data_IF_050958693976
#
_entry.id   IF_050958693976
#
_cell.length_a   1.000
_cell.length_b   1.000
_cell.length_c   1.000
_cell.angle_alpha   90.00
_cell.angle_beta   90.00
_cell.angle_gamma   90.00
#
_symmetry.space_group_name_H-M   'P 1'
#
loop_
_entity.id
_entity.type
_entity.pdbx_description
1 polymer ?
#
# COMPACT_ATOMS: atom_id res chain seq x y z
N UNK A 1 31.40 -12.54 -8.37
CA UNK A 1 32.06 -12.46 -10.24
C UNK A 1 31.91 -10.83 -10.95
N UNK A 2 32.80 -11.15 -12.01
CA UNK A 2 33.86 -9.59 -12.25
C UNK A 2 33.61 -9.47 -13.33
N UNK A 3 32.51 -9.92 -14.42
CA UNK A 3 32.53 -10.01 -15.59
C UNK A 3 31.86 -8.40 -16.31
N UNK A 4 32.75 -8.02 -17.41
CA UNK A 4 32.27 -6.43 -17.62
C UNK A 4 31.15 -5.78 -18.44
N UNK A 5 30.05 -7.50 -18.70
CA UNK A 5 29.00 -7.81 -19.47
C UNK A 5 28.45 -8.12 -18.81
N UNK A 6 27.14 -7.71 -18.19
CA UNK A 6 25.77 -8.32 -17.95
C UNK A 6 25.95 -8.80 -16.39
N UNK A 7 26.52 -7.56 -15.36
CA UNK A 7 26.53 -8.10 -14.01
C UNK A 7 25.49 -7.60 -13.23
N UNK A 8 24.58 -8.46 -12.80
CA UNK A 8 23.32 -8.53 -12.14
C UNK A 8 23.54 -7.64 -11.08
N UNK A 9 24.58 -7.96 -10.08
CA UNK A 9 24.84 -7.19 -8.84
C UNK A 9 25.21 -5.79 -9.03
N UNK A 10 25.81 -5.30 -10.00
CA UNK A 10 25.85 -3.53 -10.62
C UNK A 10 24.43 -3.30 -10.99
N UNK A 11 24.27 -3.94 -11.37
CA UNK A 11 22.56 -3.65 -11.61
C UNK A 11 21.81 -3.40 -10.59
N UNK A 12 21.47 -4.51 -9.60
CA UNK A 12 20.86 -4.48 -8.52
C UNK A 12 21.13 -3.44 -7.50
N UNK A 13 22.62 -3.43 -6.87
CA UNK A 13 23.43 -2.12 -6.16
C UNK A 13 22.60 -0.71 -6.69
N UNK A 14 22.99 -0.34 -8.03
CA UNK A 14 22.50 0.82 -8.70
C UNK A 14 21.07 0.83 -8.22
N UNK A 15 20.05 -0.01 -8.53
CA UNK A 15 18.65 0.11 -7.81
C UNK A 15 18.32 0.30 -6.11
N UNK A 16 19.08 -0.11 -5.26
CA UNK A 16 19.42 -0.10 -3.94
C UNK A 16 18.52 1.33 -3.67
N UNK A 17 19.24 2.20 -4.11
CA UNK A 17 18.94 3.46 -3.61
C UNK A 17 17.72 3.94 -3.61
N UNK A 18 16.88 3.60 -4.81
CA UNK A 18 15.41 3.53 -5.22
C UNK A 18 14.43 2.75 -4.64
N UNK A 19 14.73 1.77 -4.17
CA UNK A 19 14.21 0.58 -3.67
C UNK A 19 14.34 1.53 -1.95
N UNK A 20 15.25 1.57 -1.11
CA UNK A 20 15.29 2.19 0.13
C UNK A 20 14.11 3.73 0.20
N UNK A 21 14.40 4.45 -1.30
CA UNK A 21 13.62 5.40 -1.10
C UNK A 21 11.58 5.24 -1.10
N UNK A 22 11.22 4.26 -1.93
CA UNK A 22 10.21 3.12 -1.95
C UNK A 22 9.96 2.85 -0.27
N UNK A 23 10.82 2.32 0.13
CA UNK A 23 10.44 1.88 1.63
C UNK A 23 10.20 2.64 2.31
N UNK A 24 10.55 3.60 2.44
CA UNK A 24 10.51 4.87 2.87
C UNK A 24 9.45 5.31 2.75
N UNK A 25 8.71 5.77 1.81
CA UNK A 25 7.84 6.39 1.27
C UNK A 25 6.12 5.10 1.86
N UNK A 26 6.43 3.71 1.97
CA UNK A 26 5.29 2.52 2.19
C UNK A 26 5.10 2.66 3.81
N UNK A 27 6.90 2.42 4.39
CA UNK A 27 6.63 2.50 5.99
C UNK A 27 6.07 4.09 6.44
N UNK A 28 6.03 5.14 5.97
CA UNK A 28 5.60 6.44 6.49
C UNK A 28 4.13 7.07 6.57
N UNK A 29 3.76 6.02 4.83
CA UNK A 29 2.48 6.08 4.61
C UNK A 29 2.08 5.62 5.61
N UNK A 30 2.13 4.25 5.68
CA UNK A 30 1.72 3.05 6.56
C UNK A 30 1.42 3.81 8.12
N UNK A 31 2.71 3.99 8.36
CA UNK A 31 2.73 5.21 9.97
C UNK A 31 1.32 6.32 10.01
N UNK A 32 1.23 6.86 9.09
CA UNK A 32 0.93 8.08 8.95
C UNK A 32 -0.83 7.65 9.05
N UNK A 33 -0.89 6.77 8.13
CA UNK A 33 -2.87 6.35 7.91
C UNK A 33 -3.04 5.45 9.00
N UNK A 34 -3.77 6.26 9.74
CA UNK A 34 -4.76 5.17 11.31
C UNK A 34 -5.83 5.15 11.10
N UNK A 35 -6.06 3.46 9.73
CA UNK A 35 -7.32 2.60 10.24
C UNK A 35 -6.46 1.42 9.44
N UNK A 36 -7.60 0.36 9.29
CA UNK A 36 -6.83 -0.38 8.68
C UNK A 36 -7.99 -1.31 7.69
N UNK A 37 -7.35 -1.16 6.82
CA UNK A 37 -8.56 -1.26 5.07
C UNK A 37 -7.81 -2.18 4.20
N UNK A 38 -7.89 -3.45 3.88
CA UNK A 38 -7.69 -4.34 2.60
C UNK A 38 -6.22 -5.21 3.24
N UNK A 39 -4.97 -4.54 2.44
CA UNK A 39 -3.96 -5.43 3.00
C UNK A 39 -3.30 -4.55 3.95
N UNK A 40 -3.50 -3.09 4.39
CA UNK A 40 -3.01 -2.31 5.52
C UNK A 40 -3.97 -3.23 6.72
N UNK A 41 -2.89 -3.35 7.49
CA UNK A 41 -3.69 -3.78 8.61
C UNK A 41 -2.36 -2.90 10.45
N UNK A 42 -3.66 -2.12 10.88
CA UNK A 42 -2.65 -1.67 12.35
C UNK A 42 -3.35 -1.81 13.39
N UNK A 43 -2.87 -2.68 14.13
CA UNK A 43 -3.82 -3.14 15.37
C UNK A 43 -3.95 -2.17 16.25
N UNK A 44 -3.49 -1.10 16.43
CA UNK A 44 -3.82 0.22 17.15
C UNK A 44 -5.38 0.35 16.53
N UNK A 45 -5.49 0.81 15.34
CA UNK A 45 -6.75 1.04 14.00
C UNK A 45 -7.32 -0.10 13.74
N UNK A 46 -8.00 -1.25 14.11
CA UNK A 46 -8.45 -2.28 13.51
C UNK A 46 -9.63 -2.35 12.35
N UNK A 47 -10.45 -1.34 12.57
CA UNK A 47 -11.35 -0.75 11.63
C UNK A 47 -10.93 -0.35 10.77
N UNK A 48 -11.74 -0.10 9.80
CA UNK A 48 -11.91 0.59 8.86
C UNK A 48 -12.44 2.43 8.93
N UNK A 49 -12.17 3.44 9.00
CA UNK A 49 -12.22 4.57 9.31
C UNK A 49 -12.93 5.37 7.41
N UNK A 50 -13.75 5.21 7.27
CA UNK A 50 -14.61 6.13 5.97
C UNK A 50 -14.54 7.27 6.19
N UNK A 51 -14.90 8.04 7.44
CA UNK A 51 -14.85 9.31 7.77
C UNK A 51 -13.59 10.12 8.01
N UNK A 52 -12.52 9.72 8.19
CA UNK A 52 -11.13 9.87 7.91
C UNK A 52 -10.11 9.60 6.74
N UNK A 53 -10.48 8.45 6.45
CA UNK A 53 -9.40 7.90 5.34
C UNK A 53 -10.40 7.37 4.37
N UNK A 54 -11.50 7.80 3.70
CA UNK A 54 -12.22 7.39 2.13
C UNK A 54 -10.96 8.35 1.46
N UNK A 55 -10.02 8.29 1.21
CA UNK A 55 -8.86 9.03 0.75
C UNK A 55 -7.47 8.07 0.14
N UNK A 56 -6.93 9.00 -0.80
CA UNK A 56 -5.82 8.50 -1.47
C UNK A 56 -4.61 8.52 -0.75
N UNK A 57 -3.72 7.85 -0.39
CA UNK A 57 -2.37 8.35 -0.09
C UNK A 57 -1.81 8.44 -0.96
N UNK A 58 -1.27 9.78 -0.90
CA UNK A 58 -0.01 10.21 -1.98
C UNK A 58 1.16 10.37 -2.42
N UNK A 59 2.07 10.45 -2.65
CA UNK A 59 4.00 10.62 -1.97
C UNK A 59 4.32 11.00 -2.91
N UNK A 60 4.68 12.50 -3.38
CA UNK A 60 5.91 12.90 -4.29
C UNK A 60 7.22 13.18 -3.69
N UNK A 61 8.04 12.75 -4.37
CA UNK A 61 9.45 11.98 -4.11
C UNK A 61 10.34 13.63 -3.97
N UNK A 62 11.03 13.98 -2.65
CA UNK A 62 11.37 15.58 -2.59
C UNK A 62 13.09 15.03 -2.17
N UNK A 63 14.24 15.49 -1.88
CA UNK A 63 15.60 15.80 -1.64
C UNK A 63 15.49 15.46 -0.27
N UNK A 64 14.34 16.29 0.51
CA UNK A 64 14.18 15.88 2.05
C UNK A 64 13.40 15.17 2.31
N UNK A 65 12.88 13.73 1.51
CA UNK A 65 12.02 12.76 1.86
C UNK A 65 10.86 13.15 1.62
N UNK A 66 9.79 11.99 1.33
CA UNK A 66 8.39 12.47 1.06
C UNK A 66 7.68 12.90 1.04
N UNK A 67 7.46 13.89 0.50
CA UNK A 67 6.13 14.97 0.31
C UNK A 67 4.94 13.76 0.59
N UNK A 68 3.57 13.86 1.10
CA UNK A 68 2.77 13.27 2.01
C UNK A 68 1.48 14.80 1.42
N UNK A 69 0.50 13.79 0.74
CA UNK A 69 -0.55 14.56 0.41
C UNK A 69 -1.88 13.94 0.06
N UNK A 70 -3.23 13.69 0.46
CA UNK A 70 -4.59 12.95 0.39
C UNK A 70 -5.13 13.38 -0.85
N UNK A 71 -5.71 12.58 -1.84
CA UNK A 71 -6.89 12.93 -2.54
C UNK A 71 -8.08 11.86 -1.87
N UNK A 72 -9.20 12.59 -1.90
CA UNK A 72 -10.56 12.42 -1.90
C UNK A 72 -11.06 11.14 -2.83
N UNK A 73 -11.63 9.99 -2.27
CA UNK A 73 -11.96 9.01 -3.17
C UNK A 73 -13.35 9.44 -3.62
N UNK A 74 -14.10 9.35 -5.15
CA UNK A 74 -15.27 10.07 -5.31
C UNK A 74 -15.70 8.42 -5.24
N UNK A 75 -16.89 9.15 -5.10
CA UNK A 75 -17.79 7.86 -4.30
C UNK A 75 -19.64 8.10 -5.06
N UNK A 76 -19.45 9.07 -6.10
CA UNK A 76 -20.95 9.38 -6.36
C UNK A 76 -21.58 8.11 -7.09
N UNK A 77 -20.87 7.27 -7.98
CA UNK A 77 -21.59 6.37 -8.81
C UNK A 77 -21.68 5.00 -7.84
N UNK A 78 -20.78 4.84 -6.66
CA UNK A 78 -20.81 3.55 -5.53
C UNK A 78 -20.74 3.79 -4.28
N UNK A 79 -21.74 3.36 -2.95
CA UNK A 79 -21.47 3.86 -1.99
C UNK A 79 -20.30 3.06 -1.29
N UNK A 80 -19.35 3.51 -0.38
CA UNK A 80 -18.64 2.43 0.22
C UNK A 80 -19.16 1.44 1.16
N UNK A 81 -19.11 0.03 1.05
CA UNK A 81 -20.27 -1.06 1.94
C UNK A 81 -18.84 -1.70 2.81
N UNK A 82 -18.83 -2.36 3.66
CA UNK A 82 -18.05 -3.25 4.54
C UNK A 82 -17.99 -4.01 3.68
N UNK A 83 -16.26 -4.67 3.31
CA UNK A 83 -16.15 -6.28 2.90
C UNK A 83 -16.16 -7.20 4.15
N UNK A 84 -17.17 -8.10 3.14
CA UNK A 84 -17.05 -9.46 3.95
C UNK A 84 -16.18 -10.38 2.76
N UNK A 85 -15.30 -11.12 3.61
CA UNK A 85 -14.53 -12.03 2.73
C UNK A 85 -14.88 -13.47 3.51
N UNK A 86 -15.46 -13.84 4.69
CA UNK A 86 -16.16 -14.86 5.53
C UNK A 86 -16.97 -15.94 4.28
N UNK A 87 -17.37 -15.81 2.80
CA UNK A 87 -17.83 -16.67 2.31
C UNK A 87 -17.27 -17.84 2.29
N UNK A 88 -17.49 -18.78 3.06
CA UNK A 88 -17.17 -20.33 2.38
C UNK A 88 -18.07 -20.92 1.41
N UNK A 89 -17.10 -21.14 0.36
CA UNK A 89 -17.82 -21.68 -0.94
C UNK A 89 -18.38 -23.07 -0.45
N UNK A 90 -19.38 -23.05 0.08
CA UNK A 90 -20.79 -23.92 -0.45
C UNK A 90 -20.72 -25.11 -1.59
N UNK A 91 -19.46 -25.22 -1.79
CA UNK A 91 -19.09 -26.49 -3.28
C UNK A 91 -20.31 -27.73 -2.78
N UNK A 92 -21.35 -27.64 -3.11
CA UNK A 92 -22.16 -28.73 -3.82
C UNK A 92 -21.52 -29.98 -3.09
N UNK A 93 -21.64 -30.62 -2.49
CA UNK A 93 -22.02 -32.16 -2.25
C UNK A 93 -22.82 -32.40 -2.42
N UNK A 94 -23.34 -33.07 -3.65
CA UNK A 94 -23.75 -34.26 -4.68
C UNK A 94 -23.33 -35.07 -5.35
N UNK A 95 -22.41 -36.11 -5.34
CA UNK A 95 -22.64 -36.71 -6.14
C UNK A 95 -21.76 -38.29 -5.09
#
# INVERSE_FOLDING_TARGET
DRGRWANQEVAFVRQLWNMLELARVMTLGALRRDESRGAHYKPEFPNRDDARWLKTTKARWTSDGPQFSDEPVDVSLVAPRPRKYDVASEASGDR
#
